data_IF_066021170410
#
_entry.id   IF_066021170410
#
_cell.length_a   1.000
_cell.length_b   1.000
_cell.length_c   1.000
_cell.angle_alpha   90.00
_cell.angle_beta   90.00
_cell.angle_gamma   90.00
#
_symmetry.space_group_name_H-M   'P 1'
#
loop_
_entity.id
_entity.type
_entity.pdbx_description
1 polymer ?
#
# COMPACT_ATOMS: atom_id res chain seq x y z
N UNK A 1 33.50 -12.58 29.79
CA UNK A 1 32.54 -11.07 29.53
C UNK A 1 31.84 -11.79 28.11
N UNK A 2 30.99 -12.50 27.73
CA UNK A 2 30.67 -13.28 26.49
C UNK A 2 30.16 -11.97 25.85
N UNK A 3 30.56 -11.67 24.34
CA UNK A 3 30.00 -11.13 23.28
C UNK A 3 29.02 -12.60 22.42
N UNK A 4 27.67 -11.82 22.74
CA UNK A 4 26.85 -12.37 22.04
C UNK A 4 26.47 -11.93 20.46
N UNK A 5 27.05 -12.99 19.40
CA UNK A 5 26.81 -12.46 17.95
C UNK A 5 25.60 -12.60 17.67
N UNK A 6 24.97 -11.15 17.46
CA UNK A 6 23.71 -10.68 16.69
C UNK A 6 23.45 -11.82 15.70
N UNK A 7 22.53 -12.60 15.64
CA UNK A 7 21.93 -13.52 14.48
C UNK A 7 21.45 -12.59 13.05
N UNK A 8 21.48 -13.04 11.96
CA UNK A 8 21.15 -11.88 10.81
C UNK A 8 19.74 -12.09 10.79
N UNK A 9 19.20 -10.70 11.56
CA UNK A 9 17.48 -10.93 11.23
C UNK A 9 17.10 -11.33 9.59
N UNK A 10 15.99 -12.26 9.42
CA UNK A 10 15.61 -12.75 8.56
C UNK A 10 15.16 -11.88 7.55
N UNK A 11 15.53 -11.18 6.32
CA UNK A 11 15.21 -10.32 5.28
C UNK A 11 13.68 -10.60 4.92
N UNK A 12 12.62 -9.47 5.05
CA UNK A 12 11.41 -9.55 4.74
C UNK A 12 11.36 -9.63 3.18
N UNK A 13 11.20 -11.06 2.86
CA UNK A 13 10.90 -11.36 1.26
C UNK A 13 9.71 -10.90 0.82
N UNK A 14 9.76 -10.23 -0.50
CA UNK A 14 8.94 -9.82 -1.59
C UNK A 14 7.88 -10.15 -1.54
N UNK A 15 6.53 -9.48 -1.49
CA UNK A 15 4.98 -9.99 -2.40
C UNK A 15 4.92 -11.17 -3.57
N UNK A 16 5.89 -12.12 -2.92
CA UNK A 16 6.43 -13.15 -4.05
C UNK A 16 5.98 -14.46 -3.27
N UNK A 17 4.46 -15.28 -3.47
CA UNK A 17 4.25 -16.43 -3.34
C UNK A 17 5.44 -17.36 -2.42
N UNK A 18 4.67 -17.59 -1.06
CA UNK A 18 6.12 -18.65 -0.65
C UNK A 18 4.52 -19.85 0.07
N UNK A 19 5.16 -20.83 -0.12
CA UNK A 19 3.99 -22.32 0.26
C UNK A 19 2.74 -21.94 0.06
N UNK A 20 2.24 -22.97 -0.28
CA UNK A 20 1.03 -23.56 -0.88
C UNK A 20 0.19 -24.65 0.39
N UNK A 21 -0.89 -24.36 0.44
CA UNK A 21 -2.06 -25.14 1.04
C UNK A 21 -2.06 -24.72 2.47
N UNK A 22 -1.87 -23.85 3.12
CA UNK A 22 -2.44 -23.11 4.29
C UNK A 22 -3.89 -23.13 4.18
N UNK A 23 -4.61 -24.47 4.39
CA UNK A 23 -6.35 -23.99 3.98
C UNK A 23 -6.78 -23.15 5.86
N UNK A 24 -7.12 -21.60 4.86
CA UNK A 24 -7.81 -20.79 5.79
C UNK A 24 -9.07 -21.21 5.54
N UNK A 25 -9.83 -21.53 6.56
CA UNK A 25 -10.83 -21.30 7.29
C UNK A 25 -12.08 -20.15 7.44
N UNK A 26 -11.38 -19.33 7.84
CA UNK A 26 -12.14 -18.09 8.56
C UNK A 26 -10.98 -17.09 7.87
N UNK A 27 -12.12 -15.70 8.37
CA UNK A 27 -11.12 -14.24 7.77
C UNK A 27 -10.44 -14.46 9.09
N UNK A 28 -10.02 -14.74 10.40
CA UNK A 28 -9.10 -14.39 11.73
C UNK A 28 -7.99 -15.12 10.67
N UNK A 29 -8.09 -16.49 10.18
CA UNK A 29 -7.38 -17.59 10.20
C UNK A 29 -6.07 -16.17 8.95
N UNK A 30 -6.93 -15.41 7.89
CA UNK A 30 -6.17 -14.86 6.93
C UNK A 30 -5.15 -13.86 7.72
N UNK A 31 -6.15 -12.41 8.41
CA UNK A 31 -6.01 -11.75 8.97
C UNK A 31 -4.68 -11.74 9.94
N UNK A 32 -4.70 -13.13 11.45
CA UNK A 32 -3.42 -13.36 11.89
C UNK A 32 -2.07 -13.38 11.42
N UNK A 33 -1.90 -14.58 10.29
CA UNK A 33 -0.77 -13.95 9.52
C UNK A 33 -0.74 -12.66 8.75
N UNK A 34 -1.51 -12.26 8.30
CA UNK A 34 -0.82 -10.64 7.64
C UNK A 34 -0.29 -10.11 9.03
N UNK A 35 -1.02 -10.05 10.10
CA UNK A 35 -0.72 -9.08 11.13
C UNK A 35 1.16 -9.68 12.00
N UNK A 36 1.08 -10.67 11.91
CA UNK A 36 2.43 -11.36 12.23
C UNK A 36 3.57 -11.53 11.01
N UNK A 37 3.01 -10.95 9.79
CA UNK A 37 4.38 -11.49 8.65
C UNK A 37 4.37 -9.92 7.78
N UNK A 38 3.41 -9.20 7.75
CA UNK A 38 3.19 -7.92 6.74
C UNK A 38 3.12 -6.61 7.67
N UNK A 39 2.34 -6.67 8.84
CA UNK A 39 1.91 -5.06 9.52
C UNK A 39 3.38 -4.39 10.31
N UNK A 40 4.09 -5.22 10.78
CA UNK A 40 5.10 -4.42 11.01
C UNK A 40 6.21 -3.77 9.70
N UNK A 41 6.34 -4.43 8.66
CA UNK A 41 7.12 -3.95 7.56
C UNK A 41 6.45 -2.59 7.07
N UNK A 42 5.16 -3.09 6.96
CA UNK A 42 4.12 -1.88 6.25
C UNK A 42 4.75 -0.65 7.20
N UNK A 43 4.21 -0.49 8.60
CA UNK A 43 4.49 -0.08 9.79
C UNK A 43 5.99 0.85 9.36
N UNK A 44 6.62 0.38 9.36
CA UNK A 44 8.36 0.63 9.40
C UNK A 44 8.61 1.52 7.60
N UNK A 45 7.97 1.02 6.60
CA UNK A 45 8.10 1.27 5.58
C UNK A 45 7.20 3.00 5.42
N UNK A 46 6.40 2.97 6.06
CA UNK A 46 5.35 4.31 6.11
C UNK A 46 5.93 5.14 7.11
N UNK A 47 6.55 4.80 8.33
CA UNK A 47 7.40 5.39 9.00
C UNK A 47 8.79 6.27 8.25
N UNK A 48 9.45 5.63 7.06
CA UNK A 48 10.22 6.76 6.51
C UNK A 48 9.90 7.67 5.92
N UNK A 49 8.68 7.03 4.96
CA UNK A 49 7.65 8.67 4.71
C UNK A 49 7.20 9.71 5.56
N UNK A 50 6.96 9.09 6.67
CA UNK A 50 6.46 10.34 7.99
C UNK A 50 7.10 10.84 8.34
N UNK A 51 8.64 10.56 8.37
CA UNK A 51 10.08 11.59 9.12
C UNK A 51 10.72 12.16 7.57
N UNK A 52 10.58 12.47 6.48
CA UNK A 52 11.24 13.19 5.74
C UNK A 52 11.18 14.90 6.26
N UNK A 53 12.46 14.96 5.90
CA UNK A 53 12.91 16.41 6.18
C UNK A 53 11.74 17.86 5.22
N UNK A 54 11.86 17.63 4.48
CA UNK A 54 10.79 18.27 3.74
C UNK A 54 9.57 17.61 2.78
N UNK A 55 8.78 18.55 2.07
CA UNK A 55 7.40 18.10 1.54
C UNK A 55 8.68 17.38 -0.20
N UNK A 56 9.37 18.63 -0.21
CA UNK A 56 9.97 18.09 -0.90
C UNK A 56 10.82 17.02 -1.58
N UNK A 57 11.84 16.40 -0.51
CA UNK A 57 12.20 15.06 0.02
C UNK A 57 11.11 14.32 -0.13
N UNK A 58 9.92 14.53 0.68
CA UNK A 58 9.03 13.42 0.40
C UNK A 58 8.04 13.12 -1.07
N UNK A 59 7.86 14.26 -1.39
CA UNK A 59 7.31 14.04 -2.90
C UNK A 59 8.66 13.52 -3.53
N UNK A 60 9.95 13.44 -3.78
CA UNK A 60 10.79 12.75 -4.30
C UNK A 60 10.87 11.16 -3.96
N UNK A 61 10.98 10.79 -3.06
CA UNK A 61 10.94 9.68 -2.59
C UNK A 61 9.42 8.72 -2.63
N UNK A 62 8.23 9.09 -2.76
CA UNK A 62 6.85 9.11 -3.04
C UNK A 62 7.17 8.70 -4.72
N UNK A 63 7.14 9.64 -5.03
CA UNK A 63 6.90 9.80 -6.51
C UNK A 63 7.69 9.25 -7.10
N UNK A 64 8.97 8.58 -6.72
CA UNK A 64 10.09 7.99 -7.50
C UNK A 64 9.65 6.68 -6.70
N UNK A 65 9.13 6.01 -5.92
CA UNK A 65 9.55 4.62 -5.29
C UNK A 65 10.46 4.78 -4.28
N UNK A 66 10.95 5.52 -3.47
CA UNK A 66 12.65 5.03 -3.28
C UNK A 66 12.24 4.37 -1.88
N UNK A 67 12.29 3.21 -1.26
CA UNK A 67 12.43 2.44 -0.16
C UNK A 67 13.81 3.12 0.98
N UNK A 68 13.71 3.10 2.24
CA UNK A 68 15.02 3.41 2.90
C UNK A 68 16.10 2.83 2.69
N UNK A 69 16.00 1.56 1.68
CA UNK A 69 17.11 1.41 1.45
C UNK A 69 17.57 2.01 -0.46
N UNK A 70 17.33 2.93 -0.52
CA UNK A 70 17.38 3.73 -1.75
C UNK A 70 16.87 2.76 -3.13
N UNK A 71 16.56 1.83 -2.94
CA UNK A 71 15.72 0.84 -4.01
C UNK A 71 14.66 1.01 -4.39
N UNK A 72 13.72 1.14 -5.40
CA UNK A 72 12.52 0.90 -5.84
C UNK A 72 11.57 0.25 -5.62
N UNK A 73 10.57 0.33 -4.59
CA UNK A 73 9.45 -0.56 -4.14
C UNK A 73 8.99 -1.48 -5.67
N UNK A 74 9.49 -2.70 -5.05
CA UNK A 74 8.87 -4.03 -5.77
C UNK A 74 7.52 -3.81 -6.91
N UNK A 75 6.96 -3.53 -6.25
CA UNK A 75 5.47 -3.58 -7.35
C UNK A 75 5.89 -2.35 -8.12
N UNK A 76 6.49 -1.23 -8.49
CA UNK A 76 6.69 -0.32 -9.29
C UNK A 76 8.57 -0.11 -9.76
N UNK A 77 8.97 -1.57 -9.91
CA UNK A 77 10.54 -1.82 -10.33
C UNK A 77 10.12 -2.10 -12.27
N UNK A 78 8.76 -2.63 -12.60
CA UNK A 78 8.40 -2.58 -14.07
C UNK A 78 8.36 -1.13 -14.74
N UNK A 79 7.53 0.17 -13.93
CA UNK A 79 7.72 1.35 -14.39
C UNK A 79 8.83 1.94 -14.85
N UNK A 80 8.77 2.49 -16.37
CA UNK A 80 9.96 3.19 -16.51
C UNK A 80 10.72 4.48 -16.02
N UNK A 81 11.88 4.80 -15.49
CA UNK A 81 12.33 5.49 -15.01
C UNK A 81 11.88 7.17 -15.43
N UNK A 82 11.67 7.45 -16.63
CA UNK A 82 11.38 8.25 -16.85
C UNK A 82 9.60 8.62 -17.20
N UNK A 83 9.19 7.73 -17.23
CA UNK A 83 7.53 7.65 -16.28
C UNK A 83 7.64 8.14 -14.80
N UNK A 84 8.25 7.55 -14.04
CA UNK A 84 8.22 7.98 -12.97
C UNK A 84 8.63 9.52 -12.58
N UNK A 85 9.99 10.07 -13.08
CA UNK A 85 10.52 11.20 -12.93
C UNK A 85 9.57 12.23 -13.85
N UNK A 86 8.12 11.65 -14.33
CA UNK A 86 7.53 12.74 -15.36
C UNK A 86 6.11 12.98 -14.30
N UNK A 87 5.94 11.84 -13.74
CA UNK A 87 5.04 11.65 -11.91
C UNK A 87 5.66 13.08 -11.00
N UNK A 88 7.14 12.80 -10.85
CA UNK A 88 7.69 13.52 -9.71
C UNK A 88 7.39 15.12 -10.02
N UNK A 89 8.01 15.47 -11.07
CA UNK A 89 7.95 17.00 -11.50
C UNK A 89 6.39 17.61 -11.69
N UNK A 90 5.73 16.59 -12.48
CA UNK A 90 3.94 17.12 -12.30
C UNK A 90 3.94 17.13 -10.95
N UNK A 91 3.97 16.40 -9.88
CA UNK A 91 3.51 16.68 -8.39
C UNK A 91 4.13 17.66 -7.36
N UNK A 92 4.95 18.22 -7.96
CA UNK A 92 5.94 19.28 -7.73
C UNK A 92 5.08 20.95 -7.81
N UNK A 93 4.13 20.77 -8.87
CA UNK A 93 3.36 22.05 -8.97
C UNK A 93 2.51 21.72 -8.39
N UNK A 94 2.18 20.68 -7.66
CA UNK A 94 0.75 20.30 -7.35
C UNK A 94 0.54 21.76 -5.81
N UNK A 95 -0.56 21.83 -5.19
CA UNK A 95 -0.46 23.01 -4.07
C UNK A 95 -1.09 21.60 -3.05
N UNK A 96 -0.58 20.64 -2.59
CA UNK A 96 -0.87 20.30 -1.63
C UNK A 96 -1.81 19.98 -0.06
N UNK A 97 -1.42 22.00 0.26
CA UNK A 97 -2.11 22.44 1.66
C UNK A 97 -3.34 22.47 1.07
N UNK A 98 -4.03 22.41 0.05
CA UNK A 98 -5.53 22.51 -0.43
C UNK A 98 -6.26 20.67 0.18
N UNK A 99 -5.38 19.83 0.45
CA UNK A 99 -5.71 18.95 0.91
C UNK A 99 -6.40 18.56 2.75
N UNK A 100 -7.62 18.48 2.23
CA UNK A 100 -8.67 18.70 4.03
C UNK A 100 -7.96 17.08 4.54
N UNK A 101 -8.45 16.10 3.28
CA UNK A 101 -8.26 14.02 3.79
C UNK A 101 -7.11 13.48 2.96
N UNK A 102 -7.56 12.42 3.61
CA UNK A 102 -6.52 11.58 2.29
C UNK A 102 -6.87 11.43 1.21
N UNK A 103 -8.82 11.36 0.91
CA UNK A 103 -9.68 11.41 -0.25
C UNK A 103 -8.87 12.57 -1.24
N UNK A 104 -9.01 13.88 -0.97
CA UNK A 104 -8.42 14.94 -1.35
C UNK A 104 -7.48 14.71 -2.13
N UNK A 105 -6.10 14.24 -1.39
CA UNK A 105 -4.91 14.30 -1.64
C UNK A 105 -4.70 13.13 -2.62
N UNK A 106 -5.29 11.78 -2.95
CA UNK A 106 -5.77 10.75 -3.77
C UNK A 106 -5.77 11.82 -4.81
N UNK A 107 -6.98 12.14 -5.16
CA UNK A 107 -8.12 12.52 -5.77
C UNK A 107 -6.75 13.93 -7.04
N UNK A 108 -6.20 14.37 -5.86
CA UNK A 108 -4.97 15.46 -6.73
C UNK A 108 -4.10 14.64 -7.37
N UNK A 109 -3.59 13.61 -6.42
CA UNK A 109 -2.13 13.03 -7.04
C UNK A 109 -3.29 12.11 -8.62
N UNK A 110 -4.19 11.53 -8.53
CA UNK A 110 -4.87 10.69 -9.60
C UNK A 110 -4.85 11.50 -10.52
N UNK A 111 -5.60 12.84 -10.70
CA UNK A 111 -5.63 14.08 -11.66
C UNK A 111 -4.45 14.27 -12.49
N UNK A 112 -3.01 14.56 -11.56
CA UNK A 112 -1.98 14.98 -11.45
C UNK A 112 -1.14 14.22 -12.74
N UNK A 113 -1.44 12.67 -12.08
CA UNK A 113 -0.63 11.85 -12.86
C UNK A 113 -1.31 11.08 -14.07
N UNK A 114 -2.60 10.74 -14.16
CA UNK A 114 -3.47 10.50 -15.16
C UNK A 114 -2.95 10.47 -16.68
N UNK A 115 -2.57 11.45 -17.06
CA UNK A 115 -2.16 12.00 -18.31
C UNK A 115 -0.97 11.57 -18.42
N UNK A 116 0.47 10.47 -17.71
CA UNK A 116 1.05 10.38 -18.07
C UNK A 116 0.60 8.53 -18.09
N UNK A 117 1.48 8.39 -19.38
CA UNK A 117 1.21 6.70 -19.68
C UNK A 117 2.19 6.06 -18.89
N UNK A 118 1.49 4.70 -18.82
CA UNK A 118 2.24 4.00 -17.69
C UNK A 118 1.91 3.83 -16.50
N UNK A 119 1.78 4.96 -15.94
CA UNK A 119 1.18 5.04 -14.55
C UNK A 119 -0.59 4.57 -13.97
N UNK A 120 -0.63 3.56 -12.85
CA UNK A 120 -1.84 3.13 -12.91
C UNK A 120 -2.19 3.28 -11.46
N UNK A 121 -3.68 2.94 -11.00
CA UNK A 121 -4.19 2.85 -9.94
C UNK A 121 -2.98 2.56 -8.86
N UNK A 122 -2.52 1.40 -8.67
CA UNK A 122 -1.75 1.07 -7.25
C UNK A 122 -0.57 2.24 -7.41
N UNK A 123 -0.16 2.50 -8.48
CA UNK A 123 0.57 3.66 -8.30
C UNK A 123 0.31 4.77 -7.57
N UNK A 124 -0.85 5.13 -8.79
CA UNK A 124 -1.40 6.76 -7.44
C UNK A 124 -2.13 6.16 -6.07
N UNK A 125 -2.34 5.12 -5.61
CA UNK A 125 -2.50 4.63 -3.93
C UNK A 125 -1.21 4.90 -3.05
N UNK A 126 -0.03 4.11 -3.80
CA UNK A 126 0.84 4.26 -3.23
C UNK A 126 1.75 5.35 -2.93
N UNK A 127 1.55 6.47 -3.74
CA UNK A 127 2.27 7.45 -4.12
C UNK A 127 1.31 8.42 -2.87
N UNK A 128 0.03 8.26 -2.78
CA UNK A 128 -1.12 8.90 -2.03
C UNK A 128 -0.52 8.45 -0.01
N UNK A 129 -0.59 7.17 -0.18
CA UNK A 129 -0.12 6.74 0.98
C UNK A 129 1.11 7.11 1.77
N UNK A 130 2.29 7.08 0.79
CA UNK A 130 3.26 7.88 0.97
C UNK A 130 3.73 9.11 1.46
N UNK A 131 2.94 10.21 0.58
CA UNK A 131 2.74 11.64 0.77
C UNK A 131 2.10 11.70 1.77
N UNK A 132 0.53 11.34 2.38
CA UNK A 132 -0.23 10.99 3.01
C UNK A 132 0.44 11.06 4.05
N UNK A 133 1.33 9.52 4.30
CA UNK A 133 1.98 9.91 5.75
C UNK A 133 3.12 10.69 5.99
N UNK A 134 3.61 11.59 5.54
CA UNK A 134 4.19 12.79 5.71
C UNK A 134 3.44 14.18 6.11
N UNK A 135 2.14 13.95 5.53
CA UNK A 135 1.27 15.18 5.67
C UNK A 135 0.26 14.72 6.55
N UNK A 136 0.69 13.45 7.10
CA UNK A 136 -0.49 13.36 8.63
C UNK A 136 -1.91 12.76 8.09
N UNK A 137 -2.01 12.59 6.46
CA UNK A 137 -3.47 12.33 6.00
C UNK A 137 -3.46 10.81 5.92
N UNK A 138 -4.20 10.21 6.94
CA UNK A 138 -4.15 8.48 6.66
C UNK A 138 -5.32 8.07 5.91
N UNK A 139 -5.64 7.43 4.95
CA UNK A 139 -6.63 6.28 4.49
C UNK A 139 -8.60 6.04 5.61
N UNK A 140 -9.43 6.61 5.36
CA UNK A 140 -10.77 6.21 6.04
C UNK A 140 -11.24 4.94 5.71
N UNK A 141 -10.55 5.01 4.09
CA UNK A 141 -11.50 3.93 3.20
C UNK A 141 -10.38 3.18 2.71
N UNK A 142 -10.81 1.58 1.64
CA UNK A 142 -10.38 0.61 1.40
C UNK A 142 -9.77 1.60 -0.09
N UNK A 143 -9.04 1.86 -0.77
CA UNK A 143 -8.95 2.18 -2.00
C UNK A 143 -8.99 0.73 -3.18
N UNK A 144 -9.54 0.75 -4.15
CA UNK A 144 -9.49 -0.21 -4.62
C UNK A 144 -8.61 -0.25 -5.98
N UNK A 145 -7.47 -0.68 -6.09
CA UNK A 145 -6.41 -0.89 -7.62
C UNK A 145 -6.80 -2.18 -8.26
N UNK A 146 -6.40 -2.81 -9.45
CA UNK A 146 -6.40 -4.34 -9.89
C UNK A 146 -5.61 -5.30 -9.07
N UNK A 147 -5.02 -5.01 -7.71
CA UNK A 147 -4.63 -6.43 -6.87
C UNK A 147 -5.58 -6.42 -5.97
N UNK A 148 -6.06 -5.31 -5.19
CA UNK A 148 -6.87 -5.03 -4.12
C UNK A 148 -8.53 -5.74 -5.16
N UNK A 149 -9.39 -5.42 -6.27
CA UNK A 149 -10.46 -5.77 -6.85
C UNK A 149 -10.27 -6.95 -6.30
N UNK A 150 -9.77 -7.84 -6.94
CA UNK A 150 -9.96 -9.32 -6.95
C UNK A 150 -10.15 -10.16 -5.35
N UNK A 151 -9.43 -9.14 -4.33
CA UNK A 151 -10.07 -9.71 -2.91
C UNK A 151 -11.31 -9.19 -2.59
N UNK A 152 -11.42 -7.85 -2.69
CA UNK A 152 -12.41 -7.18 -2.72
C UNK A 152 -14.07 -7.88 -3.97
N UNK A 153 -13.56 -8.58 -4.73
CA UNK A 153 -14.45 -9.31 -5.19
C UNK A 153 -14.90 -10.52 -4.94
N UNK A 154 -13.88 -11.20 -3.77
CA UNK A 154 -13.52 -12.56 -3.32
C UNK A 154 -14.51 -12.16 -1.71
N UNK A 155 -14.79 -11.12 -1.25
CA UNK A 155 -15.76 -10.21 -0.72
C UNK A 155 -16.72 -10.10 -1.00
N UNK A 156 -17.27 -10.00 -1.92
CA UNK A 156 -18.60 -9.78 -2.80
C UNK A 156 -18.42 -8.15 -2.68
N UNK A 157 -17.82 -7.62 -3.05
CA UNK A 157 -17.62 -6.22 -3.68
C UNK A 157 -17.40 -6.26 -5.16
N UNK A 158 -18.61 -5.56 -5.46
CA UNK A 158 -18.14 -5.43 -7.35
C UNK A 158 -18.22 -3.95 -7.69
N UNK A 159 -17.05 -3.26 -7.47
CA UNK A 159 -17.08 -2.18 -8.57
C UNK A 159 -16.90 -0.81 -7.61
N UNK A 160 -16.68 0.20 -8.30
CA UNK A 160 -16.05 1.56 -7.04
C UNK A 160 -14.74 1.62 -7.05
N UNK A 161 -14.79 3.03 -6.67
CA UNK A 161 -12.82 3.21 -6.22
C UNK A 161 -12.31 2.84 -4.85
N UNK A 162 -12.96 2.50 -4.11
CA UNK A 162 -13.49 2.30 -2.49
C UNK A 162 -14.16 1.37 -2.23
N UNK A 163 -14.00 0.98 -0.59
CA UNK A 163 -14.60 0.22 0.18
C UNK A 163 -14.62 0.97 1.47
N UNK A 164 -15.74 1.17 2.18
CA UNK A 164 -15.84 2.03 3.41
C UNK A 164 -15.38 0.73 4.34
N UNK A 165 -14.98 1.20 5.33
CA UNK A 165 -14.20 -0.27 6.25
C UNK A 165 -15.43 -0.49 6.97
N UNK A 166 -16.46 0.34 7.21
CA UNK A 166 -17.84 0.03 7.84
C UNK A 166 -18.67 -1.14 7.08
N UNK A 167 -18.29 -1.10 5.71
CA UNK A 167 -19.00 -2.22 4.86
C UNK A 167 -18.56 -3.77 4.99
N UNK A 168 -17.30 -3.74 5.83
CA UNK A 168 -16.36 -4.94 5.79
C UNK A 168 -17.00 -5.86 6.30
N UNK A 169 -16.29 -7.01 6.66
CA UNK A 169 -16.74 -8.02 7.68
C UNK A 169 -15.72 -7.53 8.83
N UNK A 170 -16.27 -8.14 10.22
CA UNK A 170 -15.82 -7.48 11.58
C UNK A 170 -14.42 -7.61 11.78
N UNK A 171 -14.00 -8.64 11.37
CA UNK A 171 -12.85 -9.41 11.44
C UNK A 171 -11.71 -8.22 11.11
N UNK A 172 -11.83 -7.37 10.06
CA UNK A 172 -11.11 -6.65 9.24
C UNK A 172 -11.22 -5.37 10.07
N UNK A 173 -11.48 -5.29 11.19
CA UNK A 173 -11.74 -4.28 11.95
C UNK A 173 -10.33 -3.87 12.99
N UNK A 174 -9.78 -5.21 13.06
CA UNK A 174 -8.67 -5.47 13.82
C UNK A 174 -7.41 -4.64 12.92
N UNK A 175 -7.73 -4.28 11.69
CA UNK A 175 -6.75 -4.07 10.45
C UNK A 175 -7.14 -2.23 9.97
N UNK A 176 -6.20 -1.30 10.29
CA UNK A 176 -6.25 -0.15 9.46
C UNK A 176 -6.59 0.00 8.28
N UNK A 177 -7.06 1.09 7.49
CA UNK A 177 -7.94 1.00 5.87
C UNK A 177 -6.57 0.58 5.34
N UNK A 178 -5.21 0.81 4.89
CA UNK A 178 -3.99 0.75 4.07
C UNK A 178 -3.85 -0.70 4.48
N UNK A 179 -3.66 -1.45 6.15
CA UNK A 179 -3.81 -2.93 6.53
C UNK A 179 -4.52 -3.95 5.54
N UNK A 180 -5.98 -3.27 5.60
CA UNK A 180 -7.12 -4.03 4.98
C UNK A 180 -6.85 -4.11 3.24
N UNK A 181 -6.34 -2.84 2.53
CA UNK A 181 -5.98 -2.99 1.35
C UNK A 181 -4.67 -3.82 0.84
N UNK A 182 -3.83 -3.97 1.96
CA UNK A 182 -2.15 -4.81 1.65
C UNK A 182 -2.99 -6.46 1.95
N UNK A 183 -3.93 -6.86 3.07
CA UNK A 183 -4.47 -7.94 3.19
C UNK A 183 -5.55 -8.53 1.76
N UNK A 184 -6.64 -7.62 1.67
CA UNK A 184 -6.75 -8.36 0.10
C UNK A 184 -6.16 -7.94 -0.63
N UNK A 185 -5.04 -7.27 -1.16
CA UNK A 185 -3.74 -7.55 -2.42
C UNK A 185 -3.21 -9.18 -2.56
N UNK A 186 -2.65 -8.82 -0.90
CA UNK A 186 -1.55 -10.46 -0.84
C UNK A 186 -2.47 -11.55 -0.66
N UNK A 187 -3.35 -11.67 0.31
CA UNK A 187 -4.14 -13.08 0.21
C UNK A 187 -5.50 -13.28 -0.78
N UNK A 188 -5.79 -12.41 -2.20
CA UNK A 188 -6.55 -12.25 -2.50
C UNK A 188 -7.00 -13.72 -3.18
N UNK A 189 -6.19 -14.58 -3.19
CA UNK A 189 -6.51 -16.00 -3.57
C UNK A 189 -7.19 -16.83 -2.24
N UNK A 190 -6.72 -16.67 -1.15
CA UNK A 190 -6.90 -17.39 -0.17
C UNK A 190 -8.51 -17.15 0.15
N UNK A 191 -8.81 -15.29 0.30
CA UNK A 191 -10.03 -15.04 0.28
C UNK A 191 -10.98 -15.57 -1.23
N UNK A 192 -10.36 -16.08 -1.88
CA UNK A 192 -11.64 -16.09 -3.10
C UNK A 192 -11.76 -18.10 -3.12
N UNK A 193 -10.72 -18.65 -2.50
CA UNK A 193 -10.80 -19.75 -1.76
C UNK A 193 -11.69 -19.76 -0.46
N UNK A 194 -11.60 -18.92 0.54
CA UNK A 194 -12.27 -19.48 1.31
C UNK A 194 -14.08 -19.08 1.57
N UNK A 195 -13.88 -18.01 0.48
CA UNK A 195 -15.89 -17.97 -0.01
C UNK A 195 -16.27 -18.72 -1.34
N UNK A 196 -15.49 -19.45 -2.05
CA UNK A 196 -16.12 -20.50 -3.10
C UNK A 196 -15.74 -19.78 -4.22
N UNK A 197 -15.11 -18.63 -4.47
CA UNK A 197 -15.49 -17.84 -5.86
C UNK A 197 -14.04 -17.83 -6.82
#
# INVERSE_FOLDING_TARGET
>A
MSRQLLTPKRKPSSCSTRDRRARFDSLDAIIAPYLANYSDNAERELRFFRRQRTLGDALENAALARLPSGKRAHHQRRLAASTLNAAWIALQRCDFNACNDFHDLFCLIHETVQPIHGIGELYVYDTALRIGAFLRLVPDRVYLHAGVRVGAWALRFTGGDYILCSDLPLEFTALRPHQIEDCLCIYKRELATLNGT
#
